data_IF_830506687220
#
_entry.id   IF_830506687220
#
_cell.length_a   1.000
_cell.length_b   1.000
_cell.length_c   1.000
_cell.angle_alpha   90.00
_cell.angle_beta   90.00
_cell.angle_gamma   90.00
#
_symmetry.space_group_name_H-M   'P 1'
#
loop_
_entity.id
_entity.type
_entity.pdbx_description
1 polymer ?
#
# COMPACT_ATOMS: atom_id res chain seq x y z
N UNK A 1 -40.80 12.22 21.26
CA UNK A 1 -40.90 10.26 20.81
C UNK A 1 -40.69 9.53 22.15
N UNK A 2 -41.33 8.64 22.92
CA UNK A 2 -41.46 8.25 24.04
C UNK A 2 -40.79 7.15 23.97
N UNK A 3 -39.40 6.76 24.53
CA UNK A 3 -38.39 5.96 24.73
C UNK A 3 -38.66 4.75 25.25
N UNK A 4 -39.34 3.64 24.69
CA UNK A 4 -39.43 2.39 24.93
C UNK A 4 -38.75 2.09 25.50
N UNK A 5 -38.01 2.18 27.25
CA UNK A 5 -37.74 0.92 28.00
C UNK A 5 -37.79 -0.26 27.96
N UNK A 6 -37.26 -1.27 27.07
CA UNK A 6 -37.10 -2.98 27.48
C UNK A 6 -36.89 -2.55 28.66
N UNK A 7 -38.24 -3.22 29.61
CA UNK A 7 -37.95 -3.97 30.74
C UNK A 7 -37.26 -5.03 30.78
N UNK A 8 -35.80 -5.50 30.83
CA UNK A 8 -35.10 -6.99 30.77
C UNK A 8 -35.67 -7.49 32.37
N UNK A 9 -36.04 -8.77 32.37
CA UNK A 9 -36.00 -9.25 33.33
C UNK A 9 -35.07 -9.98 33.74
N UNK A 10 -34.50 -9.82 34.77
CA UNK A 10 -33.15 -10.90 35.78
C UNK A 10 -32.77 -12.10 35.34
N UNK A 11 -34.11 -12.89 34.73
CA UNK A 11 -34.08 -14.57 34.00
C UNK A 11 -33.05 -14.64 32.85
N UNK A 12 -33.37 -13.00 32.25
CA UNK A 12 -32.99 -12.60 30.60
C UNK A 12 -31.51 -12.29 31.13
N UNK A 13 -30.97 -12.16 31.82
CA UNK A 13 -29.53 -11.80 32.28
C UNK A 13 -28.61 -13.27 32.77
N UNK A 14 -27.59 -13.64 31.34
CA UNK A 14 -26.86 -15.08 31.32
C UNK A 14 -25.81 -15.06 32.66
N UNK A 15 -25.61 -13.21 32.55
CA UNK A 15 -24.49 -13.05 33.90
C UNK A 15 -24.81 -11.86 34.83
N UNK A 16 -24.99 -12.53 36.12
CA UNK A 16 -25.04 -11.33 37.04
C UNK A 16 -24.82 -9.98 37.32
N UNK A 17 -22.93 -9.97 36.95
CA UNK A 17 -22.77 -8.90 36.54
C UNK A 17 -22.34 -7.84 35.03
N UNK A 18 -23.66 -8.29 34.44
CA UNK A 18 -23.59 -7.51 33.35
C UNK A 18 -24.15 -6.67 33.08
N UNK A 19 -24.15 -4.98 33.26
CA UNK A 19 -24.48 -3.98 32.42
C UNK A 19 -24.92 -4.01 31.18
N UNK A 20 -26.34 -3.81 30.54
CA UNK A 20 -27.16 -4.14 29.36
C UNK A 20 -27.52 -2.64 29.21
N UNK A 21 -26.70 -2.40 28.42
CA UNK A 21 -26.82 -0.57 27.76
C UNK A 21 -27.47 -0.80 26.54
N UNK A 22 -28.54 -0.14 26.48
CA UNK A 22 -29.21 0.25 25.10
C UNK A 22 -28.62 1.53 24.42
N UNK A 23 -27.86 0.79 23.73
CA UNK A 23 -27.77 1.72 21.86
C UNK A 23 -28.62 1.91 20.93
N UNK A 24 -29.11 2.85 20.17
CA UNK A 24 -29.28 2.93 19.07
C UNK A 24 -28.91 2.35 17.78
N UNK A 25 -29.77 1.52 17.19
CA UNK A 25 -28.68 0.79 16.29
C UNK A 25 -28.34 1.61 15.34
N UNK A 26 -29.08 2.58 14.91
CA UNK A 26 -28.62 3.96 13.48
C UNK A 26 -27.54 4.17 14.31
N UNK A 27 -27.43 5.00 15.17
CA UNK A 27 -26.43 5.54 15.85
C UNK A 27 -25.01 4.66 15.74
N UNK A 28 -25.14 3.50 16.02
CA UNK A 28 -23.86 2.63 16.07
C UNK A 28 -23.66 1.98 14.94
N UNK A 29 -24.90 2.08 13.63
CA UNK A 29 -24.28 1.69 12.29
C UNK A 29 -23.63 2.56 11.73
N UNK A 30 -23.86 3.64 12.04
CA UNK A 30 -23.05 5.64 11.50
C UNK A 30 -21.76 5.37 11.63
N UNK A 31 -21.66 5.18 12.92
CA UNK A 31 -20.31 5.31 13.79
C UNK A 31 -19.41 3.98 13.24
N UNK A 32 -19.79 2.69 13.29
CA UNK A 32 -19.12 1.67 12.76
C UNK A 32 -18.87 1.69 11.15
N UNK A 33 -19.90 2.57 10.02
CA UNK A 33 -19.69 2.74 9.00
C UNK A 33 -18.54 3.70 8.54
N UNK A 34 -18.55 4.91 9.43
CA UNK A 34 -17.61 6.11 9.54
C UNK A 34 -16.10 5.21 9.60
N UNK A 35 -16.16 4.83 10.73
CA UNK A 35 -14.76 4.41 10.91
C UNK A 35 -14.30 2.82 10.25
N UNK A 36 -14.93 2.19 9.50
CA UNK A 36 -14.39 1.56 8.63
C UNK A 36 -14.44 2.55 7.22
N UNK A 37 -14.95 2.96 6.81
CA UNK A 37 -14.75 3.94 5.40
C UNK A 37 -13.46 4.97 6.10
N UNK A 38 -13.31 5.47 7.18
CA UNK A 38 -11.92 5.89 7.23
C UNK A 38 -10.78 4.93 7.00
N UNK A 39 -10.51 3.90 7.72
CA UNK A 39 -10.03 2.49 7.82
C UNK A 39 -9.36 2.32 6.26
N UNK A 40 -10.52 1.95 5.35
CA UNK A 40 -10.23 1.66 4.55
C UNK A 40 -9.41 2.82 3.31
N UNK A 41 -9.69 4.20 3.42
CA UNK A 41 -9.31 5.08 2.65
C UNK A 41 -7.80 5.19 2.83
N UNK A 42 -7.93 5.68 4.14
CA UNK A 42 -6.42 6.17 4.86
C UNK A 42 -5.18 4.75 5.36
N UNK A 43 -6.28 3.36 5.55
CA UNK A 43 -5.39 2.40 5.92
C UNK A 43 -5.12 1.62 4.66
N UNK A 44 -5.56 1.79 3.34
CA UNK A 44 -5.56 0.99 2.39
C UNK A 44 -5.54 1.01 0.91
N UNK A 45 -6.74 1.67 0.72
CA UNK A 45 -6.73 1.95 -0.53
C UNK A 45 -6.02 3.07 -1.34
N UNK A 46 -5.54 3.96 -0.77
CA UNK A 46 -5.34 5.16 -1.23
C UNK A 46 -3.48 5.28 -1.36
N UNK A 47 -2.71 5.55 -2.01
CA UNK A 47 -1.14 5.42 -1.95
C UNK A 47 -1.32 6.94 -1.21
N UNK A 48 0.15 6.55 -0.87
CA UNK A 48 0.82 7.84 0.03
C UNK A 48 1.55 9.06 -1.27
N UNK A 49 1.45 10.19 -1.16
CA UNK A 49 1.88 11.21 -2.43
C UNK A 49 3.41 10.86 -2.64
N UNK A 50 4.08 10.94 -1.52
CA UNK A 50 5.45 10.87 -1.06
C UNK A 50 6.58 9.75 -1.83
N UNK A 51 6.10 8.47 -1.66
CA UNK A 51 6.26 7.55 -1.84
C UNK A 51 5.31 6.19 -3.34
N UNK A 52 4.02 6.84 -3.17
CA UNK A 52 3.49 6.47 -4.72
C UNK A 52 2.85 5.04 -3.92
N UNK A 53 3.18 4.54 -3.06
CA UNK A 53 2.77 2.97 -2.20
C UNK A 53 1.33 3.00 -1.41
N UNK A 54 0.27 2.10 -1.44
CA UNK A 54 -0.15 1.60 -0.39
C UNK A 54 0.59 1.23 0.53
N UNK A 55 -0.06 1.21 1.83
CA UNK A 55 0.74 0.21 3.01
C UNK A 55 1.08 -0.58 3.09
N UNK A 56 0.24 -2.07 2.32
CA UNK A 56 0.70 -2.92 1.99
C UNK A 56 1.93 -3.12 1.30
N UNK A 57 2.08 -2.72 0.20
CA UNK A 57 3.35 -2.11 -0.70
C UNK A 57 4.50 -1.76 0.12
N UNK A 58 3.97 -0.99 1.18
CA UNK A 58 5.30 -0.05 1.36
C UNK A 58 5.61 -1.00 2.47
N UNK A 59 4.86 -2.09 3.40
CA UNK A 59 5.54 -2.88 4.17
C UNK A 59 6.17 -4.17 3.35
N UNK A 60 5.27 -4.65 2.20
CA UNK A 60 6.09 -6.10 1.42
C UNK A 60 7.53 -5.02 1.28
N UNK A 61 8.28 -3.97 0.44
CA UNK A 61 9.18 -4.26 0.04
C UNK A 61 10.17 -3.54 1.36
N UNK A 62 9.94 -3.00 2.78
CA UNK A 62 9.75 -2.72 3.62
C UNK A 62 10.75 -3.74 4.29
N UNK A 63 9.91 -5.25 4.54
CA UNK A 63 10.16 -6.25 5.27
C UNK A 63 11.18 -7.05 4.22
N UNK A 64 11.54 -6.75 3.02
CA UNK A 64 12.33 -7.43 2.41
C UNK A 64 13.41 -6.90 2.23
N UNK A 65 13.71 -5.91 2.44
CA UNK A 65 14.90 -4.84 2.92
C UNK A 65 15.32 -5.12 4.23
N UNK A 66 14.75 -5.73 5.23
CA UNK A 66 15.22 -5.88 6.16
C UNK A 66 15.34 -7.19 6.22
N UNK A 67 15.13 -8.16 5.58
CA UNK A 67 15.49 -9.39 5.35
C UNK A 67 17.01 -9.44 3.98
N UNK A 68 17.27 -7.94 4.25
CA UNK A 68 18.43 -8.13 3.04
C UNK A 68 18.38 -8.94 1.50
N UNK A 69 17.27 -8.98 1.00
CA UNK A 69 16.38 -9.49 -0.50
C UNK A 69 16.72 -7.91 -1.59
N UNK A 70 18.03 -7.94 -1.61
CA UNK A 70 18.16 -6.77 -2.63
C UNK A 70 18.43 -7.38 -3.52
N UNK A 71 18.57 -6.21 -5.22
CA UNK A 71 18.82 -7.26 -6.87
C UNK A 71 19.71 -7.86 -6.44
N UNK A 72 20.43 -7.95 -5.51
CA UNK A 72 22.08 -8.59 -5.71
C UNK A 72 22.05 -9.85 -5.00
N UNK A 73 21.35 -10.22 -3.77
CA UNK A 73 21.32 -11.17 -3.34
C UNK A 73 20.28 -12.16 -4.59
N UNK A 74 20.76 -13.62 -3.75
CA UNK A 74 19.38 -14.88 -4.50
C UNK A 74 18.23 -14.17 -4.18
N UNK A 75 17.34 -14.83 -4.83
CA UNK A 75 16.09 -15.03 -4.74
C UNK A 75 15.99 -15.73 -3.62
N UNK A 76 14.62 -15.24 -2.93
CA UNK A 76 14.24 -16.32 -1.90
C UNK A 76 12.56 -17.00 -2.00
N UNK A 77 12.33 -17.80 -1.64
CA UNK A 77 10.45 -18.20 -1.64
C UNK A 77 10.13 -16.94 -1.07
N UNK A 78 8.66 -17.27 -1.94
CA UNK A 78 7.84 -15.66 -1.85
C UNK A 78 6.83 -16.19 -0.23
N UNK A 79 6.72 -17.10 -0.27
CA UNK A 79 6.04 -17.97 0.93
C UNK A 79 7.15 -17.37 2.51
N UNK A 80 7.97 -17.18 2.25
CA UNK A 80 8.60 -16.20 3.41
C UNK A 80 9.04 -14.81 3.48
N UNK A 81 8.99 -14.26 2.22
CA UNK A 81 8.19 -12.91 2.15
C UNK A 81 7.08 -12.29 2.93
N UNK A 82 5.90 -13.27 1.78
CA UNK A 82 4.69 -12.83 2.88
C UNK A 82 4.70 -13.54 4.50
N UNK A 83 5.08 -14.64 5.00
CA UNK A 83 5.04 -14.88 6.20
C UNK A 83 5.68 -13.85 6.72
N UNK A 84 6.96 -13.21 6.37
CA UNK A 84 7.79 -11.75 7.34
C UNK A 84 6.51 -10.98 7.24
N UNK A 85 6.18 -10.71 6.44
CA UNK A 85 5.06 -9.27 6.23
C UNK A 85 4.18 -9.43 7.15
N UNK A 86 3.64 -10.69 7.10
CA UNK A 86 2.48 -10.84 8.04
C UNK A 86 2.47 -11.04 9.23
N UNK A 87 3.66 -11.54 9.88
CA UNK A 87 4.34 -11.42 11.62
C UNK A 87 4.57 -10.17 11.55
N UNK A 88 5.38 -9.17 11.12
CA UNK A 88 5.74 -8.26 11.86
C UNK A 88 4.96 -6.78 11.14
N UNK A 89 4.50 -6.93 10.65
CA UNK A 89 3.97 -5.32 9.85
C UNK A 89 2.39 -5.46 9.08
N UNK A 90 1.98 -6.49 8.87
CA UNK A 90 0.72 -6.81 8.55
C UNK A 90 -0.56 -8.09 8.92
N UNK A 91 -1.02 -8.28 9.72
CA UNK A 91 -1.76 -8.84 10.44
C UNK A 91 -3.25 -9.30 9.64
N UNK A 92 -3.35 -9.41 8.17
CA UNK A 92 -3.89 -9.79 7.63
C UNK A 92 -4.35 -11.17 6.37
N UNK A 93 -4.92 -11.57 5.88
CA UNK A 93 -4.82 -12.83 4.87
C UNK A 93 -3.72 -12.81 3.86
N UNK A 94 -3.13 -13.72 4.29
CA UNK A 94 -1.71 -14.14 3.39
C UNK A 94 -2.03 -13.89 1.63
N UNK A 95 -3.30 -14.60 0.97
CA UNK A 95 -3.31 -14.06 0.07
C UNK A 95 -3.43 -12.84 -0.50
N UNK A 96 -3.62 -12.18 0.30
CA UNK A 96 -4.32 -10.50 -0.21
C UNK A 96 -2.65 -9.94 -0.27
N UNK A 97 -1.47 -10.45 0.88
CA UNK A 97 -0.44 -10.07 0.85
C UNK A 97 0.43 -10.50 -0.39
N UNK A 98 0.09 -11.88 -0.70
CA UNK A 98 1.00 -12.20 -2.10
C UNK A 98 0.53 -11.55 -3.68
N UNK A 99 -1.12 -11.50 -3.19
CA UNK A 99 -1.78 -10.94 -4.31
C UNK A 99 -0.95 -9.31 -4.83
N UNK A 100 -0.44 -8.24 -3.27
CA UNK A 100 0.09 -7.44 -3.48
C UNK A 100 1.63 -7.83 -4.19
N UNK A 101 2.08 -8.29 -3.87
CA UNK A 101 3.83 -8.81 -4.15
C UNK A 101 3.47 -9.10 -5.60
N UNK A 102 2.48 -10.08 -5.95
CA UNK A 102 2.69 -10.66 -7.54
C UNK A 102 2.50 -9.11 -8.33
N UNK A 103 1.91 -7.84 -7.59
CA UNK A 103 1.28 -6.92 -8.85
C UNK A 103 2.82 -6.60 -8.58
N UNK A 104 3.15 -6.43 -7.61
CA UNK A 104 4.83 -5.61 -8.27
C UNK A 104 5.76 -5.96 -8.70
N UNK A 105 5.74 -7.23 -9.41
CA UNK A 105 6.78 -8.05 -10.06
C UNK A 105 6.08 -8.37 -11.14
N UNK A 106 4.75 -7.76 -11.65
CA UNK A 106 4.07 -8.18 -13.03
C UNK A 106 4.37 -6.97 -13.67
N UNK A 107 5.18 -7.11 -14.95
CA UNK A 107 5.66 -6.38 -16.29
C UNK A 107 4.33 -5.65 -17.19
N UNK A 108 2.86 -6.17 -16.40
CA UNK A 108 1.96 -6.13 -17.53
C UNK A 108 1.33 -5.09 -16.42
N UNK A 109 1.32 -5.02 -14.84
CA UNK A 109 0.50 -4.32 -14.13
C UNK A 109 1.16 -3.09 -13.41
N UNK A 110 2.51 -2.99 -13.29
CA UNK A 110 3.78 -2.10 -13.08
C UNK A 110 4.47 -1.46 -14.39
N UNK A 111 4.61 -0.33 -14.73
CA UNK A 111 5.37 0.48 -15.60
C UNK A 111 7.30 0.01 -15.22
N UNK A 112 7.22 0.21 -14.24
CA UNK A 112 8.42 -0.16 -13.66
C UNK A 112 7.99 -1.19 -11.98
N UNK A 113 8.55 -2.41 -12.36
CA UNK A 113 8.71 -3.36 -11.96
C UNK A 113 9.31 -3.02 -10.04
N UNK A 114 8.86 -2.90 -9.12
CA UNK A 114 9.55 -2.85 -7.94
C UNK A 114 10.11 -4.57 -6.82
N UNK A 115 9.37 -5.87 -7.74
CA UNK A 115 9.88 -6.50 -7.01
C UNK A 115 10.40 -8.19 -8.84
N UNK A 116 11.22 -8.25 -8.05
CA UNK A 116 11.71 -9.16 -9.41
C UNK A 116 11.62 -10.64 -8.72
N UNK A 117 10.89 -11.41 -9.82
CA UNK A 117 9.84 -12.57 -9.24
C UNK A 117 10.40 -13.33 -10.36
N UNK A 118 10.63 -14.32 -9.88
CA UNK A 118 11.67 -15.88 -10.01
C UNK A 118 10.18 -16.92 -10.55
N UNK A 119 9.61 -17.73 -11.30
CA UNK A 119 8.36 -18.30 -11.52
C UNK A 119 7.44 -17.89 -12.45
N UNK A 120 6.22 -18.51 -12.56
CA UNK A 120 4.67 -18.13 -12.73
C UNK A 120 4.01 -16.43 -11.65
N UNK A 121 4.14 -15.78 -12.35
CA UNK A 121 3.64 -14.14 -11.74
C UNK A 121 2.10 -14.00 -11.86
N UNK A 122 1.64 -14.95 -13.13
CA UNK A 122 0.47 -15.23 -13.92
C UNK A 122 0.88 -14.26 -15.37
N UNK A 123 -0.41 -14.11 -15.79
CA UNK A 123 0.05 -13.36 -17.45
C UNK A 123 -1.31 -12.33 -17.92
N UNK A 124 -1.30 -11.84 -18.90
CA UNK A 124 -1.64 -10.64 -19.18
C UNK A 124 -3.01 -11.05 -20.04
N UNK A 125 -3.11 -12.62 -20.22
CA UNK A 125 -4.25 -13.65 -20.75
C UNK A 125 -5.17 -13.93 -19.68
N UNK A 126 -4.89 -13.51 -18.13
CA UNK A 126 -5.74 -13.70 -16.68
C UNK A 126 -5.05 -14.74 -16.46
N UNK A 127 -4.28 -15.22 -16.72
CA UNK A 127 -3.88 -16.75 -16.06
C UNK A 127 -3.26 -16.42 -14.64
N UNK A 128 -3.44 -17.34 -13.56
CA UNK A 128 -3.49 -16.73 -11.94
C UNK A 128 -1.94 -17.14 -12.01
N UNK A 129 -1.18 -16.11 -11.17
CA UNK A 129 0.47 -16.70 -10.64
C UNK A 129 -0.20 -17.82 -9.68
N UNK A 130 1.13 -18.66 -9.96
CA UNK A 130 1.03 -19.73 -8.73
C UNK A 130 1.66 -19.53 -7.51
N UNK A 131 1.31 -20.76 -6.78
CA UNK A 131 1.03 -20.61 -5.29
C UNK A 131 2.40 -20.02 -4.65
N UNK A 132 2.22 -19.07 -3.89
CA UNK A 132 3.81 -18.35 -3.14
C UNK A 132 4.93 -19.89 -2.67
N UNK A 133 4.39 -20.32 -2.38
CA UNK A 133 5.41 -21.83 -2.16
C UNK A 133 6.11 -22.11 -3.41
N UNK A 134 5.98 -22.14 -4.48
CA UNK A 134 6.38 -22.48 -6.06
C UNK A 134 7.77 -20.99 -6.65
N UNK A 135 7.10 -20.12 -6.27
CA UNK A 135 7.96 -18.62 -6.73
C UNK A 135 8.54 -18.00 -5.90
N UNK A 136 9.68 -16.92 -6.57
CA UNK A 136 10.68 -16.32 -5.34
C UNK A 136 10.73 -15.08 -6.13
N UNK A 137 10.98 -14.36 -4.98
CA UNK A 137 11.51 -12.76 -5.07
C UNK A 137 12.37 -12.03 -4.74
N UNK A 138 12.68 -11.36 -5.09
CA UNK A 138 13.99 -10.33 -4.22
C UNK A 138 13.27 -9.02 -4.95
N UNK A 139 14.00 -7.54 -4.35
CA UNK A 139 13.73 -6.43 -4.58
C UNK A 139 14.26 -5.96 -6.11
N UNK A 140 13.92 -4.87 -6.60
CA UNK A 140 14.17 -4.85 -7.96
C UNK A 140 15.01 -3.89 -7.99
N UNK A 141 16.09 -3.64 -9.22
CA UNK A 141 17.14 -2.48 -8.42
C UNK A 141 16.42 -1.14 -8.70
N UNK A 142 15.45 -0.61 -8.60
CA UNK A 142 14.97 0.27 -9.21
C UNK A 142 14.18 0.64 -7.37
N UNK A 143 13.90 -0.48 -6.87
CA UNK A 143 13.48 -0.10 -5.26
C UNK A 143 14.35 0.37 -4.53
N UNK A 144 15.62 -0.53 -5.17
CA UNK A 144 16.52 0.39 -3.77
C UNK A 144 16.91 1.64 -3.75
N UNK A 145 16.85 2.22 -4.67
CA UNK A 145 16.71 3.93 -4.69
C UNK A 145 15.15 4.60 -3.88
N UNK A 146 14.06 3.07 -3.53
CA UNK A 146 13.01 3.91 -2.85
C UNK A 146 13.75 3.65 -1.33
N UNK A 147 14.34 3.05 -0.81
CA UNK A 147 15.16 2.28 0.52
C UNK A 147 16.39 2.78 0.90
N UNK A 148 17.05 3.60 -0.10
CA UNK A 148 18.47 3.58 -0.23
C UNK A 148 18.96 4.50 0.91
N UNK A 149 17.72 5.70 1.35
CA UNK A 149 18.24 6.67 2.46
C UNK A 149 17.33 6.63 3.91
N UNK A 150 16.92 5.02 3.89
CA UNK A 150 16.01 5.10 4.98
C UNK A 150 16.65 4.83 6.35
N UNK A 151 17.85 4.39 6.36
CA UNK A 151 18.73 4.23 7.57
C UNK A 151 18.91 5.76 7.85
N UNK A 152 18.65 7.04 7.38
CA UNK A 152 19.38 8.28 7.27
C UNK A 152 18.29 9.27 8.26
N UNK A 153 17.58 8.98 8.77
CA UNK A 153 16.88 9.70 9.58
C UNK A 153 15.70 10.94 8.96
N UNK A 154 15.15 10.34 7.55
CA UNK A 154 14.48 10.87 6.54
C UNK A 154 13.01 10.43 6.70
N UNK A 155 12.43 9.98 7.44
CA UNK A 155 10.85 9.27 7.23
C UNK A 155 10.80 8.91 8.91
N UNK A 156 9.21 9.62 9.16
CA UNK A 156 9.01 9.53 10.58
C UNK A 156 8.69 7.67 10.44
N UNK A 157 9.08 7.26 12.13
CA UNK A 157 8.23 5.77 12.22
C UNK A 157 7.31 5.70 13.19
N UNK A 158 5.98 5.17 12.45
CA UNK A 158 5.15 4.44 13.89
C UNK A 158 5.48 3.00 14.44
N UNK A 159 4.64 2.50 15.62
CA UNK A 159 4.88 1.24 15.77
C UNK A 159 3.98 0.28 15.23
N UNK A 160 4.58 -0.99 14.58
CA UNK A 160 3.51 -1.63 14.01
C UNK A 160 2.23 -2.10 15.26
N UNK A 161 1.66 -3.20 14.53
CA UNK A 161 0.35 -3.45 15.11
C UNK A 161 0.42 -3.81 16.56
N UNK A 162 1.40 -4.83 16.89
CA UNK A 162 1.99 -5.03 18.39
C UNK A 162 2.98 -4.49 19.11
N UNK A 163 3.54 -3.16 18.49
CA UNK A 163 4.34 -2.11 18.90
C UNK A 163 5.38 -3.13 19.54
N UNK A 164 6.02 -4.24 18.82
CA UNK A 164 6.88 -4.81 19.17
C UNK A 164 8.18 -4.44 18.15
N UNK A 165 7.75 -3.53 17.02
CA UNK A 165 9.09 -3.44 15.81
C UNK A 165 8.53 -1.49 15.52
N UNK A 166 9.13 -1.34 14.69
CA UNK A 166 8.57 0.18 13.85
C UNK A 166 8.42 -0.33 12.85
N UNK A 167 7.35 0.16 11.81
CA UNK A 167 7.22 0.27 10.62
C UNK A 167 7.55 2.22 10.05
N UNK A 168 8.51 2.33 8.97
CA UNK A 168 8.16 3.68 8.07
C UNK A 168 7.09 3.93 7.33
N UNK A 169 6.27 5.36 7.96
CA UNK A 169 4.98 5.58 8.05
C UNK A 169 5.00 6.08 6.32
N UNK A 170 6.86 6.21 5.57
CA UNK A 170 6.56 6.63 4.00
C UNK A 170 8.19 6.07 3.70
N UNK A 171 8.65 5.68 2.61
CA UNK A 171 9.66 5.72 2.28
C UNK A 171 10.30 6.67 1.78
N UNK A 172 11.79 6.98 1.75
CA UNK A 172 12.46 8.29 1.18
C UNK A 172 12.85 8.26 0.05
N UNK A 173 11.68 7.87 -0.69
CA UNK A 173 12.08 7.58 -2.43
C UNK A 173 12.51 8.80 -3.01
N UNK A 174 13.62 8.40 -3.68
CA UNK A 174 14.65 9.36 -4.80
C UNK A 174 13.90 9.64 -5.80
N UNK A 175 12.32 9.17 -6.22
CA UNK A 175 11.73 9.36 -7.61
C UNK A 175 10.54 9.51 -7.11
N UNK A 176 9.73 10.18 -8.10
CA UNK A 176 8.63 10.42 -7.89
C UNK A 176 7.37 8.97 -8.23
N UNK A 177 7.37 8.12 -7.50
CA UNK A 177 6.69 6.08 -7.52
C UNK A 177 5.63 6.72 -7.88
N UNK A 178 4.62 7.85 -7.49
CA UNK A 178 3.08 7.75 -7.65
C UNK A 178 2.60 8.22 -9.25
N UNK A 179 4.04 9.35 -10.01
CA UNK A 179 3.67 9.16 -11.52
C UNK A 179 4.33 8.18 -12.22
N UNK A 180 5.90 7.90 -11.80
CA UNK A 180 5.90 7.01 -12.37
C UNK A 180 5.11 5.76 -12.93
N UNK A 181 4.82 4.80 -11.53
CA UNK A 181 3.81 3.69 -11.62
C UNK A 181 2.83 4.28 -11.52
N UNK A 182 2.31 4.73 -11.20
CA UNK A 182 0.52 5.68 -11.70
C UNK A 182 0.05 4.78 -9.82
N UNK A 183 -1.21 4.57 -9.62
CA UNK A 183 -1.88 4.01 -8.67
C UNK A 183 -3.74 3.77 -9.21
N UNK A 184 -4.21 2.85 -8.94
CA UNK A 184 -5.79 2.74 -9.13
C UNK A 184 -5.83 2.13 -7.75
N UNK A 185 -7.10 2.49 -6.93
CA UNK A 185 -7.66 1.79 -6.09
C UNK A 185 -8.84 2.47 -6.06
N UNK A 186 -9.73 1.56 -5.15
CA UNK A 186 -11.82 1.32 -5.13
C UNK A 186 -11.31 1.76 -3.17
N UNK A 187 -12.30 3.08 -2.68
CA UNK A 187 -11.95 2.97 -1.39
C UNK A 187 -13.58 2.73 -0.85
N UNK A 188 -14.02 3.47 -0.26
CA UNK A 188 -15.67 3.93 0.39
C UNK A 188 -15.69 5.23 0.11
N UNK A 189 -16.91 5.71 -0.96
CA UNK A 189 -17.44 6.78 -1.57
C UNK A 189 -16.18 7.60 -2.49
N UNK A 190 -15.24 6.94 -2.66
CA UNK A 190 -14.31 7.72 -3.82
C UNK A 190 -13.12 6.48 -4.40
N UNK A 191 -12.18 6.81 -5.65
CA UNK A 191 -11.73 5.98 -6.12
C UNK A 191 -10.51 7.03 -6.43
N UNK A 192 -9.14 5.88 -6.61
CA UNK A 192 -7.88 6.95 -7.44
C UNK A 192 -7.73 6.21 -8.60
N UNK A 193 -7.24 7.15 -10.07
CA UNK A 193 -6.82 6.24 -11.33
C UNK A 193 -5.41 7.45 -11.13
N UNK A 194 -4.38 7.05 -11.32
CA UNK A 194 -3.52 7.77 -11.52
C UNK A 194 -2.74 7.03 -12.84
N UNK A 195 -2.87 7.19 -13.85
CA UNK A 195 -1.74 6.87 -14.81
C UNK A 195 -0.22 6.45 -14.78
N UNK A 196 0.38 5.79 -15.12
CA UNK A 196 1.94 5.39 -14.77
C UNK A 196 2.57 6.69 -16.56
N UNK A 197 3.72 7.13 -15.85
CA UNK A 197 5.08 7.76 -16.73
C UNK A 197 5.97 7.56 -17.04
N UNK A 198 6.48 8.04 -18.21
CA UNK A 198 7.94 7.55 -18.41
C UNK A 198 9.06 8.37 -17.15
N UNK A 199 10.17 7.41 -16.53
CA UNK A 199 10.66 7.93 -15.52
C UNK A 199 11.52 9.34 -16.33
N UNK A 200 12.18 9.34 -17.16
CA UNK A 200 12.80 10.39 -17.48
C UNK A 200 12.65 11.31 -18.09
N UNK A 201 11.02 11.66 -18.48
CA UNK A 201 10.04 12.66 -18.17
C UNK A 201 9.19 13.43 -17.27
N UNK A 202 9.64 12.02 -16.14
CA UNK A 202 9.08 12.55 -14.87
C UNK A 202 10.41 13.40 -13.79
N UNK A 203 11.57 12.77 -14.11
CA UNK A 203 12.92 13.44 -14.03
C UNK A 203 12.82 14.81 -14.54
N UNK A 204 13.02 14.89 -15.85
CA UNK A 204 13.75 15.95 -16.39
C UNK A 204 12.23 17.23 -15.96
N UNK A 205 10.97 16.75 -15.58
CA UNK A 205 10.15 17.56 -14.95
C UNK A 205 10.52 17.85 -13.53
N UNK A 206 11.15 17.19 -12.66
CA UNK A 206 11.67 17.33 -11.40
C UNK A 206 12.52 18.30 -11.61
N UNK A 207 13.89 18.42 -12.36
CA UNK A 207 14.85 19.20 -12.65
C UNK A 207 14.28 20.66 -12.99
N UNK A 208 13.26 20.72 -13.78
CA UNK A 208 12.74 21.84 -14.09
C UNK A 208 11.95 22.81 -12.75
N UNK A 209 11.26 21.85 -12.26
CA UNK A 209 11.04 22.66 -10.95
C UNK A 209 12.24 22.96 -10.06
N UNK A 210 13.35 22.42 -10.09
CA UNK A 210 14.16 22.94 -8.98
C UNK A 210 15.43 24.15 -9.74
N UNK A 211 15.49 23.80 -10.85
CA UNK A 211 15.92 25.11 -11.95
C UNK A 211 14.81 26.13 -12.13
N UNK A 212 13.39 26.72 -11.92
CA UNK A 212 12.78 27.37 -11.83
C UNK A 212 11.50 27.11 -10.75
N UNK A 213 11.47 26.78 -9.31
CA UNK A 213 10.26 26.96 -8.41
C UNK A 213 8.84 27.76 -8.89
N UNK A 214 9.26 28.39 -9.86
CA UNK A 214 8.29 29.38 -10.44
C UNK A 214 7.27 28.96 -11.49
N UNK A 215 8.01 27.63 -11.99
CA UNK A 215 7.46 26.92 -13.21
C UNK A 215 5.99 26.77 -13.03
N UNK A 216 5.38 26.79 -14.29
CA UNK A 216 3.88 26.62 -14.18
C UNK A 216 3.67 25.04 -15.04
N UNK A 217 2.06 25.06 -14.43
CA UNK A 217 1.86 23.04 -15.07
C UNK A 217 1.96 23.27 -16.08
N UNK A 218 2.15 24.04 -17.52
CA UNK A 218 1.87 24.08 -19.00
C UNK A 218 3.51 24.19 -18.98
N UNK A 219 4.24 23.82 -18.20
CA UNK A 219 6.29 24.10 -18.50
C UNK A 219 6.50 22.67 -18.23
N UNK A 220 6.03 22.03 -17.40
CA UNK A 220 6.08 20.72 -16.54
C UNK A 220 5.28 19.56 -17.59
N UNK A 221 4.26 20.10 -18.30
CA UNK A 221 3.70 19.11 -19.13
C UNK A 221 4.23 19.27 -20.46
N UNK A 222 5.60 20.32 -20.46
CA UNK A 222 6.53 19.71 -21.94
C UNK A 222 6.75 19.35 -21.92
N UNK A 223 7.35 18.78 -20.68
CA UNK A 223 8.45 17.62 -20.23
C UNK A 223 8.14 16.14 -20.35
N UNK A 224 6.72 16.19 -19.63
CA UNK A 224 5.41 15.08 -19.50
C UNK A 224 4.81 14.72 -20.82
N UNK A 225 5.09 14.07 -22.21
CA UNK A 225 4.76 14.61 -23.37
C UNK A 225 3.71 13.07 -23.19
N UNK A 226 3.91 12.05 -22.46
CA UNK A 226 2.94 11.18 -21.89
C UNK A 226 1.51 11.21 -22.21
N UNK A 227 1.07 12.32 -20.94
CA UNK A 227 0.07 12.80 -20.92
C UNK A 227 -0.81 13.36 -22.59
N UNK A 228 0.00 14.08 -23.26
CA UNK A 228 -0.48 14.74 -23.82
C UNK A 228 -1.08 13.62 -24.93
N UNK A 229 -1.02 12.31 -25.17
CA UNK A 229 -1.45 11.03 -26.21
C UNK A 229 -2.58 10.33 -25.13
N UNK A 230 -3.01 11.07 -24.23
CA UNK A 230 -4.30 10.39 -23.65
C UNK A 230 -5.19 11.27 -23.82
N UNK A 231 -5.11 12.54 -23.77
CA UNK A 231 -6.38 13.46 -23.37
C UNK A 231 -6.61 14.05 -25.07
#
# INVERSE_FOLDING_TARGET
>A
MAQHKKDYKPEDIMFPNQAIITSELVGEMKQSYMEYAMSVIVGRALPDVRDGLKPVHRRILYAMYEDNLTSDRPFRKSATCVGDVLGRYHPHGDQSVYDALVRLAQDFSMRYMLVDGHGNFGSVDGDPPAAYRYTEARLSRISNEMLRDIEKDMVNWDPNFDETRKEPRVLPSRFPNLLVNGSSGIAVGMATNIPPHNLTEVINACICILDDPECTLGDLMEHITGVKSIL
#
